data_IF_558318063314
#
_entry.id   IF_558318063314
#
_cell.length_a   1.000
_cell.length_b   1.000
_cell.length_c   1.000
_cell.angle_alpha   90.00
_cell.angle_beta   90.00
_cell.angle_gamma   90.00
#
_symmetry.space_group_name_H-M   'P 1'
#
loop_
_entity.id
_entity.type
_entity.pdbx_description
1 polymer ?
#
# COMPACT_ATOMS: atom_id res chain seq x y z
N UNK A 1 -7.99 -13.31 13.27
CA UNK A 1 -7.72 -13.38 12.03
C UNK A 1 -9.11 -12.71 11.63
N UNK A 2 -9.15 -11.97 10.72
CA UNK A 2 -10.95 -11.78 9.83
C UNK A 2 -10.83 -11.44 8.24
N UNK A 3 -11.61 -12.06 7.25
CA UNK A 3 -11.73 -11.84 6.25
C UNK A 3 -12.05 -10.66 5.44
N UNK A 4 -11.18 -9.73 4.82
CA UNK A 4 -11.52 -8.43 4.60
C UNK A 4 -12.01 -8.62 3.20
N UNK A 5 -13.01 -8.27 2.49
CA UNK A 5 -13.44 -8.36 1.10
C UNK A 5 -12.75 -7.12 0.13
N UNK A 6 -12.74 -6.72 -0.95
CA UNK A 6 -12.56 -5.63 -2.08
C UNK A 6 -13.01 -4.54 -1.41
N UNK A 7 -14.66 -4.23 -1.07
CA UNK A 7 -14.97 -3.08 -0.19
C UNK A 7 -14.20 -3.33 0.81
N UNK A 8 -14.42 -3.92 1.80
CA UNK A 8 -13.72 -3.09 3.38
C UNK A 8 -12.30 -3.24 2.93
N UNK A 9 -11.20 -3.45 1.88
CA UNK A 9 -10.29 -3.39 1.89
C UNK A 9 -10.42 -1.76 1.37
N UNK A 10 -11.60 -1.41 0.42
CA UNK A 10 -11.47 -0.30 -0.35
C UNK A 10 -11.43 1.03 1.31
N UNK A 11 -12.51 0.72 2.28
CA UNK A 11 -12.84 1.39 3.39
C UNK A 11 -11.54 1.59 4.21
N UNK A 12 -10.43 0.56 4.54
CA UNK A 12 -9.78 0.44 5.31
C UNK A 12 -8.55 1.55 4.28
N UNK A 13 -8.62 1.35 3.28
CA UNK A 13 -7.90 2.55 2.52
C UNK A 13 -7.72 3.75 2.89
N UNK A 14 -9.19 4.37 2.91
CA UNK A 14 -9.35 5.93 3.49
C UNK A 14 -8.84 5.96 4.89
N UNK A 15 -9.12 5.00 5.91
CA UNK A 15 -8.63 5.10 7.08
C UNK A 15 -6.92 5.06 7.01
N UNK A 16 -6.37 4.56 6.37
CA UNK A 16 -4.79 4.45 6.09
C UNK A 16 -4.73 5.94 5.70
N UNK A 17 -5.36 6.35 4.81
CA UNK A 17 -5.39 8.22 4.52
C UNK A 17 -5.44 9.17 5.50
N UNK A 18 -6.41 8.39 6.21
CA UNK A 18 -6.72 9.70 7.38
C UNK A 18 -5.73 9.68 8.24
N UNK A 19 -5.07 8.11 8.50
CA UNK A 19 -3.93 8.14 9.56
C UNK A 19 -2.82 8.57 9.06
N UNK A 20 -2.18 8.69 7.80
CA UNK A 20 -1.03 8.86 7.30
C UNK A 20 -1.56 9.99 6.11
N UNK A 21 -1.93 11.21 6.24
CA UNK A 21 -2.40 12.40 5.11
C UNK A 21 -1.33 12.20 4.46
N UNK A 22 -0.03 12.04 4.46
CA UNK A 22 1.41 12.97 3.94
C UNK A 22 1.42 11.44 2.81
N UNK A 23 0.69 10.45 2.80
CA UNK A 23 0.94 9.45 1.64
C UNK A 23 0.15 10.44 0.53
N UNK A 24 -0.93 10.86 0.52
CA UNK A 24 -1.20 11.73 -0.72
C UNK A 24 -0.96 13.07 -0.98
N UNK A 25 0.47 13.49 -0.52
CA UNK A 25 0.90 14.93 -0.83
C UNK A 25 2.15 14.71 -1.57
N UNK A 26 2.67 13.47 -2.09
CA UNK A 26 3.48 13.30 -2.96
C UNK A 26 3.61 14.14 -4.43
N UNK A 27 2.52 14.24 -5.23
CA UNK A 27 2.03 14.52 -6.54
C UNK A 27 1.81 13.29 -7.91
N UNK A 28 1.90 13.62 -8.66
CA UNK A 28 1.84 12.51 -9.60
C UNK A 28 3.16 12.08 -10.43
N UNK A 29 3.23 11.27 -10.37
CA UNK A 29 4.72 10.46 -11.02
C UNK A 29 4.63 11.05 -12.02
N UNK A 30 6.04 11.94 -12.47
CA UNK A 30 6.72 11.58 -13.56
C UNK A 30 7.18 10.86 -14.56
N UNK A 31 7.65 11.28 -16.04
CA UNK A 31 8.21 10.20 -16.82
C UNK A 31 9.23 9.53 -16.56
N UNK A 32 10.08 9.62 -15.74
CA UNK A 32 10.83 8.94 -15.19
C UNK A 32 11.51 8.57 -14.22
N UNK A 33 10.17 8.48 -13.04
CA UNK A 33 9.86 7.93 -11.94
C UNK A 33 9.89 6.44 -11.69
N UNK A 34 9.58 5.80 -12.90
CA UNK A 34 9.45 4.41 -13.10
C UNK A 34 10.66 3.56 -12.46
N UNK A 35 11.77 4.12 -12.37
CA UNK A 35 13.41 3.68 -12.20
C UNK A 35 13.06 3.80 -10.64
N UNK A 36 12.90 4.22 -9.68
CA UNK A 36 12.06 4.38 -8.39
C UNK A 36 11.14 3.40 -8.02
N UNK A 37 10.48 2.51 -8.78
CA UNK A 37 9.40 1.51 -8.46
C UNK A 37 9.96 0.48 -7.35
N UNK A 38 11.27 0.07 -7.55
CA UNK A 38 11.78 -0.95 -6.46
C UNK A 38 11.83 -0.15 -5.01
N UNK A 39 12.43 0.81 -4.97
CA UNK A 39 12.17 1.43 -3.72
C UNK A 39 10.93 1.96 -3.09
N UNK A 40 9.76 2.65 -3.71
CA UNK A 40 8.17 2.38 -3.35
C UNK A 40 8.33 1.05 -3.10
N UNK A 41 7.81 0.19 -3.63
CA UNK A 41 7.69 -1.30 -2.89
C UNK A 41 8.02 -1.23 -1.78
N UNK A 42 9.77 -1.68 -1.98
CA UNK A 42 9.94 -1.35 -0.19
C UNK A 42 9.78 -0.67 0.44
N UNK A 43 9.58 0.60 0.46
CA UNK A 43 9.00 1.40 1.59
C UNK A 43 7.45 1.14 1.75
N UNK A 44 6.48 0.81 0.87
CA UNK A 44 4.97 0.49 1.30
C UNK A 44 5.30 -0.58 2.22
N UNK A 45 5.95 -1.82 2.43
CA UNK A 45 6.32 -2.91 2.87
C UNK A 45 7.20 -2.35 4.49
N UNK A 46 7.30 -1.24 4.20
CA UNK A 46 7.99 -0.90 5.99
C UNK A 46 6.59 0.63 6.94
N UNK A 47 5.36 0.76 6.20
CA UNK A 47 4.17 1.44 6.20
C UNK A 47 3.65 1.53 7.42
N UNK A 48 3.48 0.45 8.06
CA UNK A 48 3.19 0.37 9.64
C UNK A 48 4.14 0.65 10.34
N UNK A 49 5.44 1.02 10.57
CA UNK A 49 6.18 1.58 11.27
C UNK A 49 6.43 3.15 10.86
N UNK A 50 5.98 3.66 9.52
CA UNK A 50 6.87 4.51 9.08
C UNK A 50 5.72 6.22 9.69
N UNK A 51 6.66 7.09 10.27
CA UNK A 51 5.58 8.03 10.66
C UNK A 51 5.84 9.02 9.48
N UNK A 52 6.66 8.97 8.42
CA UNK A 52 6.46 9.78 7.58
C UNK A 52 7.53 9.05 6.17
N UNK A 53 8.13 10.00 5.35
CA UNK A 53 8.38 9.29 4.13
C UNK A 53 10.48 8.89 4.38
N UNK A 54 10.20 9.74 5.93
CA UNK A 54 11.96 9.07 5.85
C UNK A 54 12.97 9.58 4.34
N UNK A 55 13.60 8.56 4.62
CA UNK A 55 14.74 8.64 3.53
C UNK A 55 14.30 8.47 2.09
N UNK A 56 12.99 7.82 1.59
CA UNK A 56 12.39 7.54 0.56
C UNK A 56 12.58 9.10 -0.37
N UNK A 57 13.10 8.36 -1.92
CA UNK A 57 13.32 9.64 -2.68
C UNK A 57 11.95 10.37 -3.13
N UNK A 58 12.18 11.59 -3.58
CA UNK A 58 11.06 12.05 -4.21
C UNK A 58 10.57 11.32 -5.10
N UNK A 59 10.94 10.90 -6.16
CA UNK A 59 10.86 10.10 -7.53
C UNK A 59 9.63 8.63 -6.85
N UNK A 60 10.14 7.94 -5.72
CA UNK A 60 9.37 6.48 -5.15
C UNK A 60 7.87 7.13 -4.53
N UNK A 61 8.06 8.21 -3.25
CA UNK A 61 7.08 9.15 -3.42
C UNK A 61 6.33 9.43 -4.02
N UNK A 62 6.43 9.71 -5.19
CA UNK A 62 5.35 9.84 -6.25
C UNK A 62 4.56 8.62 -6.84
N UNK A 63 5.64 7.55 -7.29
CA UNK A 63 5.28 6.21 -7.29
C UNK A 63 3.98 5.21 -6.35
N UNK A 64 4.81 5.52 -4.85
CA UNK A 64 4.00 5.56 -3.90
C UNK A 64 2.77 5.38 -4.24
N UNK A 65 2.29 7.30 -4.01
CA UNK A 65 1.26 7.56 -4.44
C UNK A 65 0.04 7.31 -5.61
N UNK A 66 0.82 7.19 -6.71
CA UNK A 66 0.43 6.28 -8.00
C UNK A 66 0.00 4.94 -7.57
N UNK A 67 0.95 3.87 -6.86
CA UNK A 67 0.27 2.61 -6.69
C UNK A 67 -0.86 2.68 -5.64
N UNK A 68 -0.79 3.56 -4.65
CA UNK A 68 -2.09 3.54 -3.93
C UNK A 68 -3.22 3.88 -4.64
N UNK A 69 -3.20 4.75 -5.73
CA UNK A 69 -4.60 5.75 -6.61
C UNK A 69 -4.77 3.65 -7.44
N UNK A 70 -3.17 3.66 -8.16
CA UNK A 70 -4.30 2.58 -8.81
C UNK A 70 -4.64 0.96 -7.85
N UNK A 71 -4.42 0.97 -7.09
CA UNK A 71 -5.14 -0.04 -5.61
C UNK A 71 -6.04 0.03 -5.53
N UNK A 72 -6.68 1.23 -5.25
CA UNK A 72 -7.56 2.12 -4.77
C UNK A 72 -8.90 1.67 -6.04
N UNK A 73 -8.26 1.90 -7.35
CA UNK A 73 -9.19 1.77 -8.40
C UNK A 73 -9.29 0.18 -8.84
N UNK A 74 -8.14 -0.72 -8.87
CA UNK A 74 -8.11 -2.55 -8.56
C UNK A 74 -9.46 -2.79 -7.88
N UNK A 75 -9.47 -2.31 -6.49
CA UNK A 75 -10.57 -3.16 -6.05
C UNK A 75 -11.98 -2.67 -6.35
N UNK A 76 -12.26 -2.04 -7.08
CA UNK A 76 -13.12 -1.61 -7.38
C UNK A 76 -13.72 -2.17 -9.00
N UNK A 77 -12.58 -2.83 -9.49
CA UNK A 77 -12.37 -3.14 -10.70
C UNK A 77 -11.59 -4.98 -10.40
N UNK A 78 -10.68 -5.10 -11.65
CA UNK A 78 -10.34 -6.24 -11.63
C UNK A 78 -9.70 -7.21 -10.46
N UNK A 79 -10.02 -6.40 -9.03
CA UNK A 79 -9.76 -6.88 -7.65
C UNK A 79 -10.80 -7.19 -7.05
N UNK A 80 -12.05 -6.84 -7.44
CA UNK A 80 -13.66 -7.09 -6.84
C UNK A 80 -13.83 -8.11 -6.18
N UNK A 81 -13.36 -9.52 -6.25
CA UNK A 81 -13.45 -10.50 -5.98
C UNK A 81 -12.55 -11.13 -5.08
N UNK A 82 -11.63 -10.30 -4.66
CA UNK A 82 -10.22 -10.70 -3.96
C UNK A 82 -10.43 -10.58 -2.30
N UNK A 83 -9.79 -11.53 -2.02
CA UNK A 83 -10.03 -11.37 0.18
C UNK A 83 -8.63 -11.46 0.97
N UNK A 84 -8.37 -10.97 1.66
CA UNK A 84 -6.89 -11.17 2.47
C UNK A 84 -7.44 -11.64 3.52
N UNK A 85 -6.52 -11.98 4.66
CA UNK A 85 -6.47 -12.81 5.84
C UNK A 85 -5.96 -10.97 6.21
N UNK A 86 -6.48 -10.91 7.53
CA UNK A 86 -6.09 -9.71 8.35
C UNK A 86 -6.53 -9.84 10.04
N UNK A 87 -5.35 -9.43 11.06
CA UNK A 87 -5.76 -9.37 11.97
C UNK A 87 -6.66 -8.48 12.43
N UNK A 88 -7.65 -9.02 13.14
CA UNK A 88 -9.05 -8.14 13.58
C UNK A 88 -8.37 -7.50 14.42
N UNK A 89 -7.55 -7.59 15.50
CA UNK A 89 -7.50 -6.74 16.59
C UNK A 89 -6.27 -5.70 16.33
N UNK A 90 -5.81 -5.52 14.89
CA UNK A 90 -5.09 -3.97 14.50
C UNK A 90 -6.04 -2.85 14.09
N UNK A 91 -5.84 -1.88 14.88
CA UNK A 91 -6.23 -0.70 13.94
C UNK A 91 -6.59 -0.22 12.45
N UNK A 92 -7.64 -0.01 12.10
CA UNK A 92 -7.98 -0.18 10.53
C UNK A 92 -7.15 0.36 10.07
N UNK A 93 -6.40 1.40 9.70
CA UNK A 93 -5.39 1.73 9.24
C UNK A 93 -4.21 0.85 9.14
N UNK A 94 -3.70 -0.04 10.09
CA UNK A 94 -3.03 -1.38 10.26
C UNK A 94 -3.28 -2.68 9.14
N UNK A 95 -4.73 -2.82 9.43
CA UNK A 95 -5.07 -3.76 8.33
C UNK A 95 -5.18 -3.60 7.15
N UNK A 96 -5.12 -2.24 6.49
CA UNK A 96 -4.81 -1.31 5.50
C UNK A 96 -3.82 -1.78 4.87
N UNK A 97 -2.57 -1.69 5.65
CA UNK A 97 -1.19 -1.71 5.26
C UNK A 97 -1.12 -3.58 5.49
N UNK A 98 -1.55 -4.43 6.28
CA UNK A 98 -1.68 -5.49 5.89
C UNK A 98 -2.10 -6.24 4.54
N UNK A 99 -2.91 -5.48 4.09
CA UNK A 99 -4.09 -6.47 2.89
C UNK A 99 -2.67 -5.47 2.09
N UNK A 100 -2.17 -4.31 1.67
CA UNK A 100 -0.82 -3.86 0.79
C UNK A 100 -0.07 -4.67 0.57
N UNK A 101 0.42 -4.95 2.02
CA UNK A 101 1.67 -6.15 1.90
C UNK A 101 1.71 -7.10 1.69
N UNK A 102 -0.13 -7.98 1.68
CA UNK A 102 0.21 -8.89 1.37
C UNK A 102 -0.19 -9.13 -0.69
N UNK A 103 -0.76 -7.88 -0.92
CA UNK A 103 -0.70 -7.68 -2.35
C UNK A 103 0.33 -7.73 -3.47
N UNK A 104 1.52 -7.02 -2.25
CA UNK A 104 2.96 -6.86 -2.66
C UNK A 104 3.79 -8.08 -2.44
N UNK A 105 3.81 -8.91 -1.68
CA UNK A 105 4.17 -10.09 -1.55
C UNK A 105 3.69 -11.22 -2.24
N UNK A 106 2.16 -11.31 -2.44
CA UNK A 106 1.51 -12.20 -3.18
C UNK A 106 2.01 -12.02 -5.40
N UNK A 107 2.12 -10.39 -5.37
CA UNK A 107 2.48 -10.12 -7.12
C UNK A 107 4.12 -10.44 -6.72
N UNK A 108 5.16 -10.16 -6.11
CA UNK A 108 6.99 -10.55 -5.54
C UNK A 108 6.90 -11.43 -4.60
N UNK A 109 6.64 -12.90 -5.10
CA UNK A 109 7.41 -13.19 -4.17
C UNK A 109 9.07 -13.70 -3.27
N UNK A 110 9.68 -13.31 -4.34
CA UNK A 110 11.00 -13.11 -3.82
C UNK A 110 11.66 -12.05 -3.28
N UNK A 111 10.42 -11.18 -2.65
CA UNK A 111 10.66 -10.32 -1.42
C UNK A 111 9.85 -10.67 -0.30
N UNK A 112 9.31 -12.04 -0.28
CA UNK A 112 8.70 -12.62 1.33
C UNK A 112 10.05 -13.63 1.78
N UNK A 113 11.13 -13.26 0.96
CA UNK A 113 12.44 -14.58 1.52
C UNK A 113 12.95 -13.14 2.30
N UNK A 114 13.04 -13.44 3.22
CA UNK A 114 13.51 -12.74 4.35
C UNK A 114 14.59 -13.73 4.50
N UNK A 115 16.19 -13.54 5.11
CA UNK A 115 16.66 -14.77 5.38
C UNK A 115 17.19 -14.28 7.17
#
# INVERSE_FOLDING_TARGET
MTTVNAEKAFELMYELFKAKPWLNSAGVMAGDDFHAESEAVAFLLTLDQAEGWGDCSAPARRVVNSLLLDFLSKLRGSMAHHTWEVDAGLPKWRQAVAVISSEILGSHPHLSKRH
#
